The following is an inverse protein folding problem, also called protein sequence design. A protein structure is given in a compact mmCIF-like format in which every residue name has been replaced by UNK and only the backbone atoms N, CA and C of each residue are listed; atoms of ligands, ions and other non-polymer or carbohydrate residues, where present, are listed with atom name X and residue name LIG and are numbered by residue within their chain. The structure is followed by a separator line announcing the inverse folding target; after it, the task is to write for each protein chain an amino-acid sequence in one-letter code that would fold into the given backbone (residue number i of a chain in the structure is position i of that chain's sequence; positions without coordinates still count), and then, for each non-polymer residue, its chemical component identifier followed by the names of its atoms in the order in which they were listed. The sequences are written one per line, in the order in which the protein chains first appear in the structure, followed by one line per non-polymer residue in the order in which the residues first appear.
data_IF_963639130540
#
_entry.id   IF_963639130540
#
_cell.length_a   1.000
_cell.length_b   1.000
_cell.length_c   1.000
_cell.angle_alpha   90.00
_cell.angle_beta   90.00
_cell.angle_gamma   90.00
#
_symmetry.space_group_name_H-M   'P 1'
#
loop_
_entity.id
_entity.type
_entity.pdbx_description
1 polymer ?
#
# COMPACT_ATOMS: atom_id res chain seq x y z
N UNK A 1 19.54 11.80 3.93
CA UNK A 1 20.26 11.35 5.00
C UNK A 1 18.86 10.33 6.05
N UNK A 2 19.46 9.19 5.49
CA UNK A 2 17.99 8.35 6.17
C UNK A 2 18.46 7.96 7.64
N UNK A 3 17.83 8.49 9.01
CA UNK A 3 17.73 7.69 10.32
C UNK A 3 17.00 6.53 10.41
N UNK A 4 17.16 5.82 9.92
CA UNK A 4 17.12 4.54 10.53
C UNK A 4 16.71 4.26 12.08
N UNK A 5 15.85 4.61 12.86
CA UNK A 5 15.80 4.68 14.13
C UNK A 5 15.58 3.15 14.72
N UNK A 6 17.05 3.09 14.43
CA UNK A 6 16.67 1.35 15.08
C UNK A 6 17.02 1.87 16.73
N UNK A 7 15.53 1.48 17.42
CA UNK A 7 15.39 1.21 18.83
C UNK A 7 16.13 -0.22 19.16
N UNK A 8 17.33 0.48 20.39
CA UNK A 8 18.10 -0.51 21.03
C UNK A 8 17.60 -1.85 21.61
N UNK A 9 17.65 -2.69 21.20
CA UNK A 9 16.90 -4.13 21.64
C UNK A 9 18.28 -4.69 22.37
N UNK A 10 18.29 -5.37 23.42
CA UNK A 10 19.05 -5.95 24.17
C UNK A 10 18.58 -7.48 24.32
N UNK A 11 19.10 -8.31 24.34
CA UNK A 11 18.45 -9.85 24.42
C UNK A 11 19.51 -10.64 25.49
N UNK A 12 18.91 -10.66 26.65
CA UNK A 12 19.91 -11.20 27.69
C UNK A 12 19.12 -12.77 27.66
N UNK A 13 20.23 -13.99 27.37
CA UNK A 13 20.09 -15.21 27.38
C UNK A 13 20.82 -15.26 28.98
N UNK A 14 20.45 -15.60 30.00
CA UNK A 14 20.77 -16.68 31.08
C UNK A 14 20.69 -17.83 30.59
N UNK A 15 21.51 -18.33 30.69
CA UNK A 15 21.73 -20.13 30.80
C UNK A 15 21.02 -20.31 31.89
N UNK A 16 20.41 -21.76 32.16
CA UNK A 16 20.04 -22.16 33.88
C UNK A 16 21.41 -22.72 34.04
N UNK A 17 21.51 -22.15 35.64
CA UNK A 17 22.67 -22.20 36.46
C UNK A 17 22.13 -23.81 37.39
N UNK A 18 22.67 -24.91 37.51
CA UNK A 18 22.41 -26.31 37.99
C UNK A 18 22.99 -25.98 38.99
N UNK A 19 22.51 -26.11 40.78
CA UNK A 19 22.84 -26.17 41.55
C UNK A 19 23.73 -25.77 42.53
N UNK A 20 23.85 -25.87 44.06
CA UNK A 20 22.86 -25.87 44.93
C UNK A 20 22.99 -24.87 46.22
N UNK A 21 22.30 -25.02 47.25
CA UNK A 21 22.45 -24.99 49.04
C UNK A 21 22.37 -23.26 49.32
N UNK A 22 22.20 -22.86 50.60
CA UNK A 22 22.15 -22.48 52.10
C UNK A 22 21.79 -20.34 52.32
N UNK A 23 21.03 -20.62 53.10
CA UNK A 23 20.53 -19.68 54.23
C UNK A 23 20.41 -18.12 53.65
N UNK A 24 19.61 -17.63 53.63
CA UNK A 24 19.43 -16.15 54.68
C UNK A 24 19.75 -14.63 54.22
N UNK A 25 18.64 -14.34 54.04
CA UNK A 25 18.71 -12.57 55.01
C UNK A 25 17.94 -11.70 54.22
N UNK A 26 16.92 -11.17 54.63
CA UNK A 26 16.45 -9.87 54.07
C UNK A 26 16.87 -8.79 54.99
N UNK A 27 16.38 -7.49 54.93
CA UNK A 27 15.96 -6.63 53.21
C UNK A 27 16.96 -5.06 53.37
N UNK A 28 17.20 -4.71 52.24
CA UNK A 28 17.51 -3.35 52.40
C UNK A 28 17.13 -2.80 51.22
N UNK A 29 15.61 -1.80 50.94
CA UNK A 29 15.36 -0.88 49.95
C UNK A 29 16.83 -0.13 48.95
N UNK A 30 17.35 -0.74 47.94
CA UNK A 30 18.06 -0.05 47.39
C UNK A 30 17.58 0.52 45.62
N UNK A 31 16.98 2.13 45.44
CA UNK A 31 17.18 2.59 44.74
C UNK A 31 17.67 1.94 43.31
N UNK A 32 17.26 1.26 42.48
CA UNK A 32 18.03 0.49 41.09
C UNK A 32 18.14 1.60 39.97
N UNK A 33 19.25 1.68 39.80
CA UNK A 33 20.04 2.50 38.81
C UNK A 33 19.78 2.11 37.46
N UNK A 34 19.70 2.46 36.49
CA UNK A 34 19.28 2.25 34.97
C UNK A 34 20.17 1.31 34.42
N UNK A 35 21.60 0.23 34.99
CA UNK A 35 22.09 -0.64 34.30
C UNK A 35 22.44 -2.01 34.85
N UNK A 36 21.67 -2.48 35.86
CA UNK A 36 21.59 -3.88 36.70
C UNK A 36 21.16 -4.69 35.53
N UNK A 37 21.47 -5.34 34.81
CA UNK A 37 21.39 -6.89 34.14
C UNK A 37 21.02 -8.19 34.45
N UNK A 38 22.35 -8.01 35.46
CA UNK A 38 22.79 -9.44 36.15
C UNK A 38 21.68 -10.14 36.62
N UNK A 39 20.23 -9.30 36.88
CA UNK A 39 18.50 -10.13 37.63
C UNK A 39 17.92 -10.83 36.85
N UNK A 40 17.64 -10.23 35.43
CA UNK A 40 16.85 -10.47 33.99
C UNK A 40 16.47 -11.94 34.05
N UNK A 41 14.80 -11.99 34.23
CA UNK A 41 14.73 -13.14 33.45
C UNK A 41 15.10 -13.61 31.86
N UNK A 42 15.34 -14.45 31.29
CA UNK A 42 15.28 -14.85 30.12
C UNK A 42 14.38 -14.22 29.59
N UNK A 43 14.75 -12.96 28.28
CA UNK A 43 13.91 -12.54 27.76
C UNK A 43 14.47 -11.56 27.00
N UNK A 44 13.38 -10.86 25.55
CA UNK A 44 13.99 -10.05 24.84
C UNK A 44 13.67 -8.37 25.53
N UNK A 45 14.29 -7.93 25.96
CA UNK A 45 14.12 -6.55 26.30
C UNK A 45 13.95 -5.48 25.28
N UNK A 46 12.82 -4.70 25.37
CA UNK A 46 13.22 -3.60 24.65
C UNK A 46 12.58 -2.28 25.25
N UNK A 47 13.08 -1.17 24.97
CA UNK A 47 13.08 -0.03 25.34
C UNK A 47 11.71 0.59 24.35
N UNK A 48 11.01 0.12 23.64
CA UNK A 48 9.99 0.25 22.95
C UNK A 48 8.46 0.40 23.30
N UNK A 49 7.98 1.60 23.26
CA UNK A 49 6.67 1.47 23.81
C UNK A 49 5.83 1.07 22.37
N UNK A 50 5.11 0.07 22.81
CA UNK A 50 4.14 -0.30 21.82
C UNK A 50 2.93 0.39 21.80
N UNK A 51 2.55 0.84 20.67
CA UNK A 51 0.88 1.51 20.25
C UNK A 51 -0.06 0.92 20.63
N UNK A 52 -0.44 -0.73 20.08
CA UNK A 52 -0.96 -1.91 20.77
C UNK A 52 -0.82 -2.32 21.53
N UNK A 53 -2.05 -3.27 22.44
CA UNK A 53 -1.57 -4.39 23.46
C UNK A 53 -1.45 -5.50 22.70
N UNK A 54 -0.79 -6.10 23.74
CA UNK A 54 -0.68 -7.78 23.63
C UNK A 54 -2.16 -8.44 23.16
N UNK A 55 -2.30 -9.56 22.77
CA UNK A 55 -3.29 -10.05 22.64
C UNK A 55 -2.91 -11.46 23.33
N UNK A 56 -3.45 -11.33 24.91
CA UNK A 56 -2.97 -12.13 25.70
C UNK A 56 -4.25 -13.55 25.24
N UNK A 57 -5.39 -13.47 24.53
CA UNK A 57 -5.99 -14.72 24.39
C UNK A 57 -5.38 -15.66 23.45
N UNK A 58 -4.84 -14.52 22.09
CA UNK A 58 -3.93 -15.80 21.07
C UNK A 58 -2.77 -15.95 21.45
N UNK A 59 -1.68 -15.10 22.60
CA UNK A 59 -0.99 -15.50 22.83
C UNK A 59 -0.76 -17.19 24.13
N UNK A 60 -1.64 -16.88 24.27
CA UNK A 60 -2.16 -18.37 25.75
C UNK A 60 -2.84 -19.49 24.51
N UNK A 61 -3.31 -18.99 23.62
CA UNK A 61 -3.78 -19.75 22.37
C UNK A 61 -2.64 -20.82 21.90
N UNK A 62 -1.20 -20.22 21.64
CA UNK A 62 -0.44 -20.45 20.97
C UNK A 62 0.70 -20.94 21.26
N UNK A 63 0.61 -20.96 22.95
CA UNK A 63 1.54 -21.49 24.23
C UNK A 63 0.69 -22.74 24.75
N UNK A 64 -0.54 -22.44 24.18
CA UNK A 64 -1.34 -23.45 25.23
C UNK A 64 -1.34 -24.73 24.51
N UNK A 65 -0.45 -26.12 25.26
CA UNK A 65 -0.19 -27.60 25.39
C UNK A 65 -1.29 -28.13 25.37
N UNK A 66 -2.34 -27.43 25.38
CA UNK A 66 -3.64 -28.28 25.55
C UNK A 66 -4.26 -29.50 24.85
N UNK A 67 -3.27 -30.05 23.60
CA UNK A 67 -3.63 -31.09 22.92
C UNK A 67 -2.91 -32.15 23.10
N UNK A 68 -3.90 -32.92 23.81
CA UNK A 68 -3.49 -34.48 23.66
C UNK A 68 -3.60 -35.50 22.70
N UNK A 69 -2.53 -36.12 22.12
CA UNK A 69 -1.19 -35.96 22.89
C UNK A 69 0.07 -35.64 22.22
N UNK A 70 0.55 -34.75 22.77
CA UNK A 70 1.88 -33.94 21.98
C UNK A 70 1.38 -33.08 22.03
N UNK A 71 2.44 -32.30 22.35
CA UNK A 71 2.73 -30.37 21.98
C UNK A 71 2.59 -30.35 20.95
N UNK A 72 1.99 -29.61 20.56
CA UNK A 72 1.29 -29.21 18.90
C UNK A 72 2.52 -28.79 18.18
N UNK A 73 2.60 -29.60 17.19
CA UNK A 73 3.70 -29.44 15.94
C UNK A 73 3.83 -28.11 15.85
N UNK A 74 5.08 -27.63 15.83
CA UNK A 74 6.04 -26.52 15.89
C UNK A 74 5.13 -25.88 14.71
N UNK A 75 5.11 -26.28 13.54
CA UNK A 75 4.66 -26.10 12.05
C UNK A 75 3.48 -25.55 12.47
N UNK A 76 2.11 -25.94 13.25
CA UNK A 76 1.08 -25.71 12.95
C UNK A 76 0.89 -24.08 14.25
N UNK A 77 1.82 -24.24 15.09
CA UNK A 77 1.96 -22.80 15.78
C UNK A 77 2.50 -21.69 15.29
N UNK A 78 3.62 -22.45 14.16
CA UNK A 78 3.91 -21.01 13.30
C UNK A 78 2.62 -20.69 12.27
N UNK A 79 2.04 -21.84 11.26
CA UNK A 79 0.98 -21.10 10.43
C UNK A 79 -0.28 -19.90 11.34
N UNK A 80 -0.54 -20.70 12.69
CA UNK A 80 -1.64 -19.91 13.17
C UNK A 80 -0.74 -18.53 13.31
N UNK A 81 0.67 -18.42 14.18
CA UNK A 81 1.17 -16.90 13.97
C UNK A 81 1.23 -16.28 12.74
N UNK A 82 1.88 -16.76 11.33
CA UNK A 82 1.43 -16.57 10.25
C UNK A 82 -0.20 -15.40 9.94
N UNK A 83 -0.99 -16.59 10.46
CA UNK A 83 -2.09 -16.19 9.85
C UNK A 83 -2.71 -15.13 11.22
N UNK A 84 -2.57 -15.08 12.19
CA UNK A 84 -2.95 -13.97 12.75
C UNK A 84 -2.08 -12.33 12.39
N UNK A 85 -1.03 -12.55 11.88
CA UNK A 85 -0.20 -11.28 11.70
C UNK A 85 -0.76 -11.15 10.54
N UNK A 86 -0.94 -11.74 9.64
CA UNK A 86 -2.11 -11.44 8.16
C UNK A 86 -3.02 -10.82 8.57
N UNK A 87 -4.56 -11.08 9.30
CA UNK A 87 -5.27 -11.05 9.97
C UNK A 87 -5.04 -9.83 10.47
N UNK A 88 -4.20 -8.94 11.35
CA UNK A 88 -3.87 -7.81 11.44
C UNK A 88 -3.43 -6.64 10.62
N UNK A 89 -2.58 -7.15 9.80
CA UNK A 89 -2.09 -6.41 8.70
C UNK A 89 -3.39 -5.94 7.96
N UNK A 90 -4.41 -6.98 7.58
CA UNK A 90 -5.43 -6.79 6.93
C UNK A 90 -5.89 -5.94 7.52
N UNK A 91 -6.22 -6.15 8.84
CA UNK A 91 -7.01 -5.26 9.32
C UNK A 91 -6.77 -3.83 9.35
N UNK A 92 -4.78 -3.74 9.50
CA UNK A 92 -4.61 -2.18 9.44
C UNK A 92 -4.27 -2.01 7.60
N UNK A 93 -4.30 -2.10 6.88
CA UNK A 93 -4.51 -1.87 5.33
C UNK A 93 -5.73 -1.37 4.94
N UNK A 94 -7.09 -1.92 5.63
CA UNK A 94 -8.41 -1.48 5.19
C UNK A 94 -8.87 -0.10 5.44
N UNK A 95 -8.42 0.63 6.22
CA UNK A 95 -8.46 1.85 6.21
C UNK A 95 -8.10 3.16 5.32
N UNK A 96 -6.69 2.36 5.21
CA UNK A 96 -5.72 3.01 3.96
C UNK A 96 -6.27 2.70 2.65
N UNK A 97 -6.82 1.63 2.04
CA UNK A 97 -7.09 1.61 0.80
C UNK A 97 -8.66 1.74 0.43
N UNK A 98 -9.49 2.07 1.66
CA UNK A 98 -10.74 2.70 1.56
C UNK A 98 -10.71 4.07 1.71
N UNK A 99 -9.33 4.65 2.12
CA UNK A 99 -8.99 6.58 2.24
C UNK A 99 -8.71 6.45 0.57
N UNK A 100 -7.65 5.90 0.19
CA UNK A 100 -7.35 5.60 -1.50
C UNK A 100 -8.85 5.68 -2.34
N UNK A 101 -9.38 4.59 -2.06
CA UNK A 101 -10.53 4.87 -3.25
C UNK A 101 -11.46 5.96 -2.86
N UNK A 102 -11.23 6.74 -1.77
CA UNK A 102 -11.99 7.74 -1.79
C UNK A 102 -11.58 8.72 -2.33
N UNK A 103 -10.26 9.01 -2.81
CA UNK A 103 -9.27 9.90 -3.45
C UNK A 103 -9.35 9.68 -5.04
N UNK A 104 -10.28 8.63 -5.32
CA UNK A 104 -10.22 8.17 -6.90
C UNK A 104 -11.63 9.09 -7.19
N UNK A 105 -10.66 9.80 -8.37
CA UNK A 105 -12.33 10.42 -9.17
C UNK A 105 -13.19 10.02 -9.93
N UNK A 106 -14.53 10.13 -9.84
CA UNK A 106 -15.45 9.40 -10.77
C UNK A 106 -15.65 9.28 -11.90
N UNK A 107 -16.03 8.12 -12.35
CA UNK A 107 -15.73 7.66 -13.62
C UNK A 107 -16.73 8.66 -14.62
N UNK A 108 -17.98 9.23 -14.10
CA UNK A 108 -18.21 10.45 -14.82
C UNK A 108 -17.39 11.49 -15.46
N UNK A 109 -16.71 11.89 -14.33
CA UNK A 109 -16.07 12.95 -14.62
C UNK A 109 -14.55 12.99 -15.02
N UNK A 110 -14.13 11.86 -15.60
CA UNK A 110 -13.42 11.41 -16.89
C UNK A 110 -13.76 11.75 -18.05
N UNK A 111 -13.83 12.88 -18.60
CA UNK A 111 -13.71 13.71 -20.14
C UNK A 111 -12.38 12.90 -20.86
N UNK A 112 -13.04 12.44 -22.27
CA UNK A 112 -12.58 12.21 -23.48
C UNK A 112 -11.23 12.68 -24.02
N UNK A 113 -11.88 14.38 -23.56
CA UNK A 113 -11.16 14.92 -24.41
C UNK A 113 -10.01 16.19 -23.96
N UNK A 114 -9.66 15.20 -22.55
CA UNK A 114 -8.78 15.69 -21.19
C UNK A 114 -7.74 14.68 -20.88
N UNK A 115 -6.19 15.09 -20.60
CA UNK A 115 -5.61 13.56 -19.72
C UNK A 115 -6.01 13.26 -18.66
N UNK A 116 -6.13 11.76 -18.66
CA UNK A 116 -6.09 11.10 -17.97
C UNK A 116 -6.06 11.52 -16.26
N UNK A 117 -7.20 11.76 -15.65
CA UNK A 117 -6.97 12.19 -14.17
C UNK A 117 -6.31 11.28 -13.89
N UNK A 118 -5.65 12.29 -12.02
CA UNK A 118 -4.59 11.22 -11.44
C UNK A 118 -5.47 11.22 -10.28
N UNK A 119 -4.92 10.05 -9.61
CA UNK A 119 -4.93 9.91 -8.76
C UNK A 119 -4.95 11.49 -7.28
N UNK A 120 -6.10 11.82 -6.46
CA UNK A 120 -6.33 13.10 -6.04
C UNK A 120 -4.37 12.43 -4.88
N UNK A 121 -3.83 13.82 -4.09
CA UNK A 121 -3.01 13.97 -3.01
C UNK A 121 -3.51 12.87 -2.00
N UNK A 122 -2.68 12.35 -1.37
CA UNK A 122 -3.03 11.59 0.00
C UNK A 122 -2.99 13.00 1.12
N UNK A 123 -3.83 13.47 1.86
CA UNK A 123 -3.55 13.73 3.15
C UNK A 123 -3.78 13.48 4.10
N UNK A 124 -2.63 13.43 4.59
CA UNK A 124 -2.87 12.81 6.34
C UNK A 124 -3.64 12.96 7.16
N UNK A 125 -3.53 14.43 7.18
CA UNK A 125 -4.47 14.79 8.64
C UNK A 125 -6.01 14.26 8.59
N UNK A 126 -6.29 14.39 7.45
CA UNK A 126 -7.43 13.91 7.15
C UNK A 126 -7.61 13.04 6.98
N UNK A 127 -6.97 11.78 6.73
CA UNK A 127 -7.16 10.50 7.03
C UNK A 127 -6.97 9.95 8.22
N UNK A 128 -6.30 10.37 9.04
CA UNK A 128 -6.39 10.53 10.69
C UNK A 128 -7.18 11.27 11.68
N UNK A 129 -7.83 12.04 11.30
CA UNK A 129 -9.43 12.59 11.56
C UNK A 129 -10.21 11.45 11.66
N UNK A 130 -10.05 10.82 10.32
CA UNK A 130 -11.12 9.70 9.83
C UNK A 130 -11.24 8.56 10.88
N UNK A 131 -10.15 8.28 11.27
CA UNK A 131 -10.33 7.18 11.95
C UNK A 131 -11.01 6.71 13.11
N UNK A 132 -11.77 7.68 13.78
CA UNK A 132 -12.38 7.42 15.41
C UNK A 132 -13.48 6.60 14.83
N UNK A 133 -14.17 7.05 13.71
CA UNK A 133 -15.21 6.07 13.01
C UNK A 133 -15.10 5.07 12.21
N UNK A 134 -14.17 4.84 11.65
CA UNK A 134 -13.90 4.20 10.44
C UNK A 134 -12.13 3.29 10.34
N UNK A 135 -11.70 3.04 11.55
CA UNK A 135 -10.04 2.14 12.45
C UNK A 135 -10.60 0.91 12.32
N UNK A 136 -9.30 0.23 12.61
CA UNK A 136 -8.69 -1.39 12.20
C UNK A 136 -9.88 -1.63 13.64
N UNK A 137 -9.81 -1.03 14.74
CA UNK A 137 -11.01 -1.51 15.90
C UNK A 137 -12.29 -2.36 15.69
N UNK A 138 -12.74 -1.87 14.20
CA UNK A 138 -14.14 -2.38 13.92
C UNK A 138 -13.50 -3.96 13.37
N UNK A 139 -12.04 -4.23 12.84
CA UNK A 139 -12.03 -5.46 12.42
C UNK A 139 -11.43 -6.13 13.23
N UNK A 140 -10.62 -5.52 14.13
CA UNK A 140 -9.60 -6.46 15.48
C UNK A 140 -10.03 -5.96 16.43
N UNK A 141 -9.95 -7.61 16.96
CA UNK A 141 -10.00 -7.46 18.60
C UNK A 141 -8.88 -6.76 19.18
N UNK A 142 -7.71 -5.84 18.83
CA UNK A 142 -6.64 -5.57 19.45
C UNK A 142 -6.87 -4.02 19.64
N UNK A 143 -6.73 -4.02 20.73
CA UNK A 143 -6.79 -2.50 21.50
C UNK A 143 -5.70 -1.60 21.80
N UNK A 144 -5.63 -0.54 21.88
CA UNK A 144 -4.66 0.40 21.98
C UNK A 144 -4.54 1.63 21.04
N UNK A 145 -3.24 2.56 20.93
CA UNK A 145 -3.20 3.92 20.00
C UNK A 145 -2.89 3.59 18.31
N UNK A 146 -4.42 3.42 17.95
CA UNK A 146 -4.03 3.05 16.24
C UNK A 146 -3.71 4.18 15.99
N UNK A 147 -4.21 5.39 16.10
CA UNK A 147 -3.71 6.99 15.67
C UNK A 147 -2.22 7.36 15.54
N UNK A 148 -1.69 6.62 16.82
CA UNK A 148 0.17 6.78 16.88
C UNK A 148 0.96 5.85 15.86
N UNK A 149 -0.15 4.63 15.70
CA UNK A 149 0.82 3.49 14.93
C UNK A 149 0.95 4.40 13.36
N UNK A 150 -0.32 4.79 13.01
CA UNK A 150 -0.57 5.43 11.48
C UNK A 150 0.00 6.27 11.51
N UNK A 151 0.09 7.48 12.66
CA UNK A 151 1.01 8.57 12.58
C UNK A 151 2.50 7.91 11.68
N UNK A 152 3.03 6.86 12.95
CA UNK A 152 4.22 6.27 12.74
C UNK A 152 4.38 6.07 11.36
N UNK A 153 3.29 4.77 10.84
CA UNK A 153 3.82 4.30 9.61
C UNK A 153 3.84 5.30 8.18
N UNK A 154 2.85 6.33 8.38
CA UNK A 154 2.80 7.64 7.55
C UNK A 154 3.82 8.04 7.38
N UNK A 155 4.88 7.97 8.06
CA UNK A 155 5.94 8.77 7.81
C UNK A 155 7.35 7.89 7.71
N UNK A 156 6.78 6.70 7.33
CA UNK A 156 7.63 5.40 7.30
C UNK A 156 7.91 5.15 5.87
N UNK A 157 9.25 4.62 5.20
CA UNK A 157 9.74 4.47 4.02
C UNK A 157 8.89 2.88 3.07
N UNK A 158 8.51 2.20 4.43
CA UNK A 158 7.45 1.51 3.61
C UNK A 158 5.79 2.20 3.28
N UNK A 159 5.66 2.93 3.70
CA UNK A 159 4.49 3.99 3.46
C UNK A 159 4.57 4.33 2.25
N UNK A 160 5.86 5.03 2.23
CA UNK A 160 6.07 5.57 0.71
C UNK A 160 6.25 4.71 -0.60
N UNK A 161 7.05 3.83 0.02
CA UNK A 161 7.03 2.59 -1.24
C UNK A 161 5.29 1.71 -1.27
N UNK A 162 4.56 1.34 -0.72
CA UNK A 162 3.14 1.11 -0.75
C UNK A 162 2.50 2.14 -1.33
N UNK A 163 2.40 3.30 -1.01
CA UNK A 163 1.12 4.17 -1.70
C UNK A 163 2.11 4.46 -3.20
N UNK A 164 3.40 4.54 -3.71
CA UNK A 164 4.09 4.63 -4.87
C UNK A 164 3.30 3.78 -5.67
N UNK A 165 2.88 1.99 -4.61
CA UNK A 165 2.64 1.45 -6.02
C UNK A 165 1.14 0.95 -6.24
N UNK A 166 -0.08 1.53 -5.08
CA UNK A 166 -1.64 1.75 -4.73
C UNK A 166 -1.47 3.17 -5.80
N UNK A 167 -0.80 4.09 -6.10
CA UNK A 167 -1.01 5.57 -6.74
C UNK A 167 -1.03 4.83 -8.33
N UNK A 168 0.05 4.20 -8.52
CA UNK A 168 0.25 3.63 -9.89
C UNK A 168 -0.98 2.74 -10.20
N UNK A 169 -1.36 1.54 -9.17
CA UNK A 169 -2.48 0.54 -9.68
C UNK A 169 -3.30 1.81 -10.05
N UNK A 170 -3.37 2.86 -9.17
CA UNK A 170 -4.95 3.62 -8.83
C UNK A 170 -4.59 4.53 -10.32
N UNK A 171 -3.83 5.06 -10.94
CA UNK A 171 -3.82 5.65 -12.08
C UNK A 171 -3.73 4.78 -13.80
N UNK A 172 -3.43 3.96 -13.35
CA UNK A 172 -3.21 2.69 -14.15
C UNK A 172 -5.04 2.61 -14.57
N UNK A 173 -5.88 2.39 -13.49
CA UNK A 173 -7.36 1.88 -13.72
C UNK A 173 -7.88 3.07 -14.55
N UNK A 174 -7.33 4.63 -14.15
CA UNK A 174 -7.95 5.95 -14.50
C UNK A 174 -7.56 5.95 -16.03
N UNK A 175 -6.43 5.45 -16.45
CA UNK A 175 -6.17 5.26 -17.76
C UNK A 175 -6.89 4.77 -18.59
N UNK A 176 -7.39 3.36 -17.96
CA UNK A 176 -8.04 2.33 -18.59
C UNK A 176 -9.96 2.77 -18.56
N UNK A 177 -10.16 3.43 -17.75
CA UNK A 177 -11.36 4.03 -17.92
C UNK A 177 -11.44 5.42 -19.19
N UNK A 178 -10.14 6.41 -19.09
CA UNK A 178 -10.36 6.99 -19.94
C UNK A 178 -10.40 6.67 -21.73
N UNK A 179 -9.84 5.72 -22.10
CA UNK A 179 -9.64 4.88 -23.34
C UNK A 179 -10.70 4.30 -23.54
N UNK A 180 -11.46 4.04 -22.71
CA UNK A 180 -12.92 3.23 -23.15
C UNK A 180 -13.88 4.24 -23.22
N UNK A 181 -13.40 5.48 -22.27
CA UNK A 181 -14.37 6.66 -23.07
C UNK A 181 -13.93 7.12 -24.20
N UNK A 182 -12.92 7.00 -24.59
CA UNK A 182 -12.32 7.77 -25.69
C UNK A 182 -12.68 6.46 -26.66
N UNK A 183 -12.67 5.27 -26.90
CA UNK A 183 -13.45 4.62 -27.83
C UNK A 183 -14.82 4.79 -28.00
N UNK A 184 -15.58 5.18 -26.92
CA UNK A 184 -17.21 5.27 -27.29
C UNK A 184 -17.33 7.06 -27.56
N UNK A 185 -16.06 7.90 -28.06
CA UNK A 185 -16.64 9.09 -28.37
C UNK A 185 -16.63 9.24 -29.83
N UNK A 186 -17.30 10.68 -29.78
CA UNK A 186 -17.45 10.87 -31.57
C UNK A 186 -15.77 12.06 -31.83
N UNK A 187 -14.61 11.42 -31.95
CA UNK A 187 -13.53 12.30 -32.44
C UNK A 187 -13.47 12.59 -33.66
N UNK A 188 -14.30 12.75 -34.55
CA UNK A 188 -14.85 13.10 -36.02
C UNK A 188 -15.43 14.12 -35.88
N UNK A 189 -16.71 14.29 -34.79
CA UNK A 189 -16.64 15.87 -34.47
C UNK A 189 -16.09 16.66 -33.51
N UNK A 190 -15.57 16.17 -32.92
CA UNK A 190 -14.65 16.64 -31.81
C UNK A 190 -13.54 17.47 -32.76
N UNK A 191 -12.94 16.81 -34.05
CA UNK A 191 -11.87 17.53 -34.62
C UNK A 191 -12.11 19.06 -35.47
N UNK A 192 -13.56 18.71 -35.62
CA UNK A 192 -14.05 20.16 -36.49
C UNK A 192 -14.28 21.32 -36.19
N UNK A 193 -13.48 21.55 -34.75
CA UNK A 193 -13.68 23.01 -34.39
C UNK A 193 -11.84 23.26 -33.79
N UNK A 194 -10.74 22.31 -34.03
CA UNK A 194 -9.68 21.97 -33.11
C UNK A 194 -9.10 21.99 -34.63
N UNK A 195 -7.71 23.26 -33.92
CA UNK A 195 -6.46 23.34 -34.54
C UNK A 195 -5.55 22.14 -34.41
N UNK A 196 -4.93 22.19 -36.11
CA UNK A 196 -4.43 20.76 -36.42
C UNK A 196 -2.97 20.71 -35.06
N UNK A 197 -2.63 21.72 -34.77
CA UNK A 197 -1.68 21.64 -33.30
C UNK A 197 -2.31 20.81 -31.92
N UNK A 198 -3.33 21.14 -32.06
CA UNK A 198 -4.50 20.34 -31.10
C UNK A 198 -4.51 18.73 -31.13
N UNK A 199 -4.70 18.56 -32.35
CA UNK A 199 -5.11 17.22 -32.86
C UNK A 199 -3.98 16.00 -32.81
N UNK A 200 -2.87 16.89 -33.40
CA UNK A 200 -1.47 16.30 -33.30
C UNK A 200 -1.42 16.04 -31.47
N UNK A 201 -1.73 17.31 -30.33
CA UNK A 201 -1.03 16.85 -29.21
C UNK A 201 -1.82 15.86 -28.45
N UNK A 202 -3.43 15.76 -28.77
CA UNK A 202 -4.80 14.74 -28.58
C UNK A 202 -4.09 13.54 -29.12
N UNK A 203 -3.28 13.26 -30.19
CA UNK A 203 -3.03 12.04 -30.93
C UNK A 203 -2.07 11.47 -29.75
N UNK A 204 -0.96 12.45 -30.15
CA UNK A 204 0.45 12.08 -28.68
C UNK A 204 0.48 11.94 -27.92
N UNK A 205 -0.88 12.30 -26.85
CA UNK A 205 -1.44 11.72 -25.60
C UNK A 205 -1.74 10.61 -25.27
N UNK A 206 -2.92 10.23 -26.55
CA UNK A 206 -3.05 8.79 -26.30
C UNK A 206 -2.39 7.86 -26.72
N UNK A 207 -1.47 7.94 -27.76
CA UNK A 207 -0.39 6.87 -28.18
C UNK A 207 0.31 6.63 -26.94
N UNK A 208 0.46 7.73 -26.11
CA UNK A 208 1.58 7.84 -24.46
C UNK A 208 0.66 7.15 -23.85
N UNK A 209 -0.55 7.16 -23.64
CA UNK A 209 -1.84 6.59 -22.51
C UNK A 209 -1.92 5.67 -22.79
N UNK A 210 -1.88 4.52 -23.98
CA UNK A 210 -2.06 3.51 -24.72
C UNK A 210 -0.56 2.78 -24.19
N UNK A 211 0.67 3.68 -24.97
CA UNK A 211 1.71 2.25 -24.21
C UNK A 211 2.02 2.05 -22.97
N UNK A 212 1.64 3.36 -21.99
CA UNK A 212 1.58 2.74 -21.06
C UNK A 212 0.91 1.96 -20.32
N UNK A 213 -0.72 1.77 -20.92
CA UNK A 213 -1.70 1.35 -20.44
C UNK A 213 -1.71 -0.33 -20.85
N UNK A 214 -0.73 -0.77 -21.83
CA UNK A 214 -0.28 -1.85 -22.35
C UNK A 214 0.81 -2.51 -21.85
N UNK A 215 2.02 -2.10 -21.33
CA UNK A 215 3.16 -2.54 -20.31
C UNK A 215 2.32 -3.08 -18.95
N UNK A 216 1.27 -2.21 -18.60
CA UNK A 216 0.97 -2.23 -17.27
C UNK A 216 0.29 -3.32 -17.00
N UNK A 217 0.25 -3.96 -15.68
CA UNK A 217 -1.59 -4.71 -15.38
C UNK A 217 -2.24 -4.13 -14.34
N UNK A 218 -3.77 -3.74 -14.57
CA UNK A 218 -4.37 -4.79 -15.66
C UNK A 218 -4.07 -3.74 -17.22
N UNK A 219 -3.88 -4.84 -18.14
CA UNK A 219 -3.40 -4.23 -19.56
C UNK A 219 -4.79 -3.91 -20.09
N UNK A 220 -5.01 -3.03 -20.98
CA UNK A 220 -5.85 -2.12 -21.76
C UNK A 220 -6.30 -3.61 -23.05
N UNK A 221 -7.25 -3.72 -23.24
CA UNK A 221 -8.38 -5.02 -23.97
C UNK A 221 -7.87 -4.84 -24.94
N UNK A 222 -7.51 -5.76 -25.57
CA UNK A 222 -7.71 -5.98 -27.34
C UNK A 222 -8.30 -5.63 -28.41
N UNK A 223 -9.55 -5.07 -28.28
CA UNK A 223 -10.39 -4.68 -28.60
C UNK A 223 -10.86 -3.31 -28.24
N UNK A 224 -10.34 -2.50 -27.39
CA UNK A 224 -10.24 -1.50 -27.04
C UNK A 224 -8.88 -0.50 -27.65
N UNK A 225 -7.67 -1.34 -27.91
CA UNK A 225 -6.34 -1.41 -28.32
C UNK A 225 -6.76 -0.93 -29.95
N UNK A 226 -7.73 -2.25 -30.48
CA UNK A 226 -7.69 -2.31 -32.12
C UNK A 226 -8.64 -1.22 -32.72
N UNK A 227 -9.83 -0.74 -31.62
CA UNK A 227 -10.67 0.22 -32.10
C UNK A 227 -10.47 1.98 -31.92
N UNK A 228 -8.73 2.00 -31.29
CA UNK A 228 -8.77 2.97 -30.90
C UNK A 228 -7.63 3.46 -32.22
N UNK A 229 -6.84 2.06 -32.57
CA UNK A 229 -5.78 2.49 -33.59
C UNK A 229 -5.97 2.47 -34.83
N UNK A 230 -7.51 2.05 -34.70
CA UNK A 230 -8.51 2.48 -36.54
C UNK A 230 -8.68 3.74 -36.44
N UNK A 231 -8.89 4.21 -34.98
CA UNK A 231 -9.48 6.00 -35.41
C UNK A 231 -8.87 6.47 -35.73
N UNK A 232 -7.43 6.46 -34.80
CA UNK A 232 -6.14 7.06 -34.79
C UNK A 232 -5.40 6.81 -35.88
N UNK A 233 -5.93 5.91 -37.11
CA UNK A 233 -5.02 5.71 -38.52
C UNK A 233 -6.47 6.47 -39.51
N UNK A 234 -7.65 6.47 -39.23
CA UNK A 234 -8.86 7.91 -39.77
C UNK A 234 -8.05 9.16 -39.31
N UNK A 235 -7.93 9.51 -38.75
CA UNK A 235 -7.62 10.66 -38.22
C UNK A 235 -6.58 11.38 -38.61
N UNK A 236 -5.49 10.22 -38.72
CA UNK A 236 -3.93 10.83 -39.41
C UNK A 236 -4.51 11.03 -40.89
N UNK A 237 -4.90 10.06 -41.32
CA UNK A 237 -5.26 10.14 -42.95
C UNK A 237 -6.41 11.80 -43.69
N UNK A 238 -6.66 12.34 -41.92
CA UNK A 238 -8.08 13.48 -42.69
C UNK A 238 -6.85 14.70 -42.57
N UNK A 239 -5.23 14.31 -42.44
CA UNK A 239 -4.40 15.78 -41.72
C UNK A 239 -3.82 16.10 -42.82
N UNK A 240 -3.44 16.95 -43.31
CA UNK A 240 -2.17 17.30 -44.41
C UNK A 240 -1.18 16.83 -44.78
N UNK A 241 -0.65 16.39 -45.72
CA UNK A 241 -0.03 15.68 -46.17
C UNK A 241 1.77 15.65 -45.15
N UNK A 242 1.70 17.27 -44.94
CA UNK A 242 3.20 17.37 -44.47
C UNK A 242 3.02 16.42 -42.94
N UNK A 243 1.86 17.27 -42.12
CA UNK A 243 1.51 16.22 -40.85
C UNK A 243 1.00 14.57 -41.04
N UNK A 244 1.19 14.18 -41.88
CA UNK A 244 0.69 13.01 -41.83
C UNK A 244 1.86 12.05 -42.11
N UNK A 245 3.00 12.20 -43.14
CA UNK A 245 4.10 12.07 -42.82
C UNK A 245 4.86 12.09 -41.72
N UNK A 246 4.84 12.64 -40.95
CA UNK A 246 5.85 12.97 -39.51
C UNK A 246 5.14 12.06 -38.70
N UNK A 247 3.71 11.98 -38.47
CA UNK A 247 2.85 10.95 -37.65
C UNK A 247 2.85 9.13 -38.01
N UNK A 248 2.88 9.37 -39.43
CA UNK A 248 2.85 7.83 -39.72
C UNK A 248 4.37 7.33 -39.05
N UNK A 249 5.05 7.78 -39.40
CA UNK A 249 6.91 7.20 -38.52
C UNK A 249 5.90 7.21 -37.48
N UNK A 250 6.32 8.11 -36.83
CA UNK A 250 6.04 7.92 -35.04
C UNK A 250 4.91 6.56 -34.51
N UNK A 251 3.88 6.67 -35.04
CA UNK A 251 2.88 5.26 -34.87
C UNK A 251 3.09 4.12 -35.12
N UNK A 252 4.07 4.17 -36.17
CA UNK A 252 4.37 2.81 -37.15
C UNK A 252 5.48 2.12 -36.11
N UNK A 253 6.40 2.44 -34.67
CA UNK A 253 7.09 1.64 -34.14
C UNK A 253 6.53 1.42 -33.11
N UNK A 254 6.41 0.06 -32.99
CA UNK A 254 5.87 -0.66 -31.48
C UNK A 254 6.42 -0.04 -30.36
#
# INVERSE_FOLDING_TARGET
HTHAHTHAHTLSISSPNVSPGTEESRPHQRSRSPGDLSDTRPGVFSRYKPFLQKDKTFAKLVISNKTPPGKRPMEVQNVMVKKHALELTTSFIIPLERYLASLMPLKRDVSPWRPPPQLKPFDSELFLKGMEGAGPHLTSGVKGNWTGLYQRFLSSPNFISWFSVRKEEANQKLRLIHLDQLCKADIGFWMRDKQEVEIVDFLLQVKECLSRATRQYPSVSAQTVHTLQSQIRTIISSLPEDLQSCLKSSFSSP
#
